data_IF_492825473485
#
_entry.id   IF_492825473485
#
_cell.length_a   1.000
_cell.length_b   1.000
_cell.length_c   1.000
_cell.angle_alpha   90.00
_cell.angle_beta   90.00
_cell.angle_gamma   90.00
#
_symmetry.space_group_name_H-M   'P 1'
#
loop_
_entity.id
_entity.type
_entity.pdbx_description
1 polymer ?
#
# COMPACT_ATOMS: atom_id res chain seq x y z
N UNK A 1 -21.65 -9.81 2.51
CA UNK A 1 -20.70 -10.44 2.21
C UNK A 1 -19.69 -9.30 1.74
N UNK A 2 -19.77 -8.62 0.36
CA UNK A 2 -18.88 -8.36 -0.03
C UNK A 2 -18.76 -6.47 0.93
N UNK A 3 -19.35 -6.28 1.46
CA UNK A 3 -19.40 -5.04 2.14
C UNK A 3 -18.30 -5.25 3.43
N UNK A 4 -17.77 -6.43 4.14
CA UNK A 4 -17.30 -6.53 4.71
C UNK A 4 -15.35 -6.98 4.28
N UNK A 5 -15.66 -7.41 3.24
CA UNK A 5 -14.41 -7.60 2.18
C UNK A 5 -13.53 -6.07 2.23
N UNK A 6 -14.46 -5.57 1.20
CA UNK A 6 -14.47 -4.01 1.39
C UNK A 6 -14.07 -3.33 2.85
N UNK A 7 -14.55 -3.55 3.64
CA UNK A 7 -13.97 -2.84 5.08
C UNK A 7 -12.61 -3.42 5.57
N UNK A 8 -12.29 -4.56 5.86
CA UNK A 8 -11.33 -5.54 5.83
C UNK A 8 -9.72 -4.96 4.73
N UNK A 9 -9.90 -5.32 3.48
CA UNK A 9 -9.10 -4.92 2.93
C UNK A 9 -8.77 -3.42 2.92
N UNK A 10 -9.70 -2.51 2.39
CA UNK A 10 -9.31 -1.29 2.66
C UNK A 10 -9.24 -0.27 3.93
N UNK A 11 -9.46 -1.10 4.94
CA UNK A 11 -8.79 -1.01 6.35
C UNK A 11 -7.60 -1.48 6.83
N UNK A 12 -7.13 -2.40 5.82
CA UNK A 12 -5.85 -2.71 5.85
C UNK A 12 -5.04 -2.19 5.07
N UNK A 13 -5.28 -1.80 4.12
CA UNK A 13 -4.60 -0.41 2.54
C UNK A 13 -4.44 0.76 3.67
N UNK A 14 -5.70 1.19 4.46
CA UNK A 14 -5.23 2.60 4.88
C UNK A 14 -4.08 2.45 6.22
N UNK A 15 -4.25 1.38 7.12
CA UNK A 15 -3.46 0.86 8.09
C UNK A 15 -1.86 1.07 7.57
N UNK A 16 -1.68 0.36 6.28
CA UNK A 16 -0.47 0.23 5.98
C UNK A 16 0.32 1.33 5.81
N UNK A 17 -0.46 2.13 5.40
CA UNK A 17 0.10 3.32 4.73
C UNK A 17 0.19 4.08 5.85
N UNK A 18 -0.60 4.22 6.66
CA UNK A 18 -0.57 5.21 8.05
C UNK A 18 0.61 4.92 9.26
N UNK A 19 1.03 3.34 8.83
CA UNK A 19 2.50 3.03 9.40
C UNK A 19 3.47 3.03 8.88
N UNK A 20 3.55 3.03 7.49
CA UNK A 20 4.71 3.74 6.66
C UNK A 20 4.85 5.27 6.80
N UNK A 21 4.03 6.16 6.95
CA UNK A 21 3.88 7.10 7.20
C UNK A 21 4.66 7.41 8.62
N UNK A 22 4.42 6.79 9.66
CA UNK A 22 4.79 6.65 11.14
C UNK A 22 6.73 6.08 10.42
N UNK A 23 6.87 5.38 10.16
CA UNK A 23 8.27 4.88 9.92
C UNK A 23 8.86 6.05 9.18
N UNK A 24 8.54 7.03 8.39
CA UNK A 24 9.35 7.35 7.44
C UNK A 24 9.49 8.56 8.17
N UNK A 25 8.58 9.15 9.28
CA UNK A 25 8.89 10.33 10.42
C UNK A 25 10.16 9.84 11.25
N UNK A 26 9.91 8.18 11.48
CA UNK A 26 11.21 7.90 12.39
C UNK A 26 12.09 7.36 11.61
N UNK A 27 12.34 7.65 10.41
CA UNK A 27 13.74 7.46 9.74
C UNK A 27 13.71 5.85 9.49
N UNK A 28 12.76 4.85 9.74
CA UNK A 28 12.86 3.72 9.15
C UNK A 28 12.55 3.26 7.92
N UNK A 29 13.01 3.91 7.20
CA UNK A 29 12.76 3.81 5.85
C UNK A 29 12.50 2.10 4.97
N UNK A 30 13.56 1.27 5.54
CA UNK A 30 12.99 -0.47 5.36
C UNK A 30 11.67 -0.92 5.56
N UNK A 31 11.48 -0.19 6.43
CA UNK A 31 9.94 -0.60 7.64
C UNK A 31 8.57 0.12 6.73
N UNK A 32 9.30 1.45 6.31
CA UNK A 32 8.28 2.18 5.55
C UNK A 32 7.54 1.57 4.18
N UNK A 33 9.27 0.88 3.53
CA UNK A 33 8.79 0.42 2.08
C UNK A 33 7.96 -1.10 2.09
N UNK A 34 8.45 -1.75 3.14
CA UNK A 34 7.55 -2.87 3.80
C UNK A 34 6.20 -2.90 4.00
N UNK A 35 5.71 -1.52 5.06
CA UNK A 35 4.41 -1.13 5.05
C UNK A 35 3.82 -0.82 3.75
N UNK A 36 4.48 -0.14 2.69
CA UNK A 36 3.74 0.42 1.36
C UNK A 36 3.72 -1.13 0.40
N UNK A 37 4.38 -2.03 0.64
CA UNK A 37 4.47 -3.35 -0.34
C UNK A 37 2.87 -4.05 0.51
N UNK A 38 2.97 -4.46 1.89
CA UNK A 38 1.57 -4.70 2.80
C UNK A 38 0.23 -4.13 2.26
N UNK A 39 0.20 -2.24 1.91
CA UNK A 39 -0.70 -1.89 1.48
C UNK A 39 -0.78 -2.16 -0.09
N UNK A 40 0.10 -2.63 -0.95
CA UNK A 40 -0.31 -3.12 -2.06
C UNK A 40 -0.89 -4.35 -2.34
N UNK A 41 -0.54 -5.25 -0.82
CA UNK A 41 -1.01 -6.83 -1.31
C UNK A 41 -2.32 -6.96 -0.56
N UNK A 42 -2.94 -5.67 0.57
CA UNK A 42 -4.12 -6.02 0.63
C UNK A 42 -5.23 -4.98 -0.79
N UNK A 43 -4.23 -4.50 -1.64
CA UNK A 43 -5.14 -4.15 -3.09
C UNK A 43 -5.92 -5.15 -4.08
N UNK A 44 -4.18 -5.63 -4.02
CA UNK A 44 -4.23 -7.32 -4.96
C UNK A 44 -5.55 -8.60 -4.45
N UNK A 45 -4.98 -8.52 -2.93
CA UNK A 45 -6.10 -9.49 -2.79
C UNK A 45 -7.76 -8.80 -2.91
N UNK A 46 -7.96 -7.33 -2.65
CA UNK A 46 -9.06 -7.39 -3.08
C UNK A 46 -9.70 -7.74 -4.16
N UNK A 47 -8.80 -7.42 -5.33
CA UNK A 47 -9.26 -7.60 -6.50
C UNK A 47 -9.55 -8.93 -7.08
N UNK A 48 -8.55 -9.71 -5.91
CA UNK A 48 -8.55 -11.06 -6.55
C UNK A 48 -10.08 -11.78 -5.71
N UNK A 49 -10.25 -11.41 -4.57
CA UNK A 49 -11.57 -11.50 -4.21
C UNK A 49 -12.98 -11.41 -4.81
N UNK A 50 -13.24 -10.00 -5.18
CA UNK A 50 -13.93 -9.78 -6.10
C UNK A 50 -14.13 -10.50 -7.32
N UNK A 51 -13.10 -10.49 -8.28
CA UNK A 51 -12.74 -11.90 -9.48
C UNK A 51 -13.59 -13.43 -9.09
N UNK A 52 -12.73 -13.67 -8.15
CA UNK A 52 -13.36 -15.25 -7.36
C UNK A 52 -15.01 -15.34 -7.17
N UNK A 53 -15.94 -14.09 -7.22
CA UNK A 53 -17.07 -13.91 -6.52
C UNK A 53 -17.68 -13.32 -7.96
N UNK A 54 -17.33 -13.50 -9.16
CA UNK A 54 -18.11 -13.09 -10.27
C UNK A 54 -18.55 -11.77 -10.23
N UNK A 55 -18.28 -10.75 -9.09
CA UNK A 55 -18.52 -9.45 -8.82
C UNK A 55 -17.55 -8.56 -9.51
N UNK A 56 -18.03 -7.84 -11.09
CA UNK A 56 -17.02 -6.72 -11.51
C UNK A 56 -17.64 -5.60 -10.76
N UNK A 57 -17.00 -4.78 -10.41
CA UNK A 57 -17.70 -3.64 -9.80
C UNK A 57 -16.28 -2.98 -10.51
N UNK A 58 -16.32 -2.16 -11.77
CA UNK A 58 -15.65 -1.30 -12.64
C UNK A 58 -14.68 -0.56 -11.67
N UNK A 59 -15.46 0.21 -10.40
CA UNK A 59 -15.02 1.15 -9.48
C UNK A 59 -13.61 0.88 -8.42
N UNK A 60 -14.17 -0.61 -8.32
CA UNK A 60 -12.97 -1.34 -7.08
C UNK A 60 -11.86 -1.48 -7.87
N UNK A 61 -12.06 -2.04 -9.46
CA UNK A 61 -11.47 -2.25 -10.11
C UNK A 61 -10.22 -0.91 -10.11
N UNK A 62 -10.68 0.01 -10.42
CA UNK A 62 -10.07 0.99 -10.69
C UNK A 62 -9.18 1.81 -8.95
N UNK A 63 -9.89 1.81 -8.17
CA UNK A 63 -9.62 1.97 -6.90
C UNK A 63 -8.19 0.91 -6.52
N UNK A 64 -8.20 -0.24 -6.60
CA UNK A 64 -6.98 -1.30 -6.48
C UNK A 64 -5.91 -0.73 -7.50
N UNK A 65 -6.37 -0.65 -8.33
CA UNK A 65 -5.37 -0.40 -9.64
C UNK A 65 -4.37 1.02 -8.89
N UNK A 66 -5.37 2.50 -8.73
CA UNK A 66 -4.90 3.08 -8.04
C UNK A 66 -3.77 3.04 -6.87
N UNK A 67 -4.16 2.31 -6.44
CA UNK A 67 -3.46 2.29 -4.60
C UNK A 67 -2.02 1.16 -5.28
N UNK A 68 -2.05 0.17 -6.32
CA UNK A 68 -0.90 -0.18 -6.55
C UNK A 68 -0.47 0.39 -7.31
N UNK A 69 -0.37 1.13 -8.27
CA UNK A 69 0.23 2.81 -8.78
C UNK A 69 0.56 4.08 -7.71
N UNK A 70 0.31 4.15 -6.71
CA UNK A 70 0.34 4.63 -5.64
C UNK A 70 1.73 4.32 -5.29
N UNK A 71 1.57 2.83 -4.51
CA UNK A 71 2.28 2.03 -3.69
C UNK A 71 3.85 1.93 -4.48
N UNK A 72 3.97 1.33 -5.64
CA UNK A 72 5.02 1.54 -6.64
C UNK A 72 5.70 2.91 -6.36
N UNK A 73 5.10 3.94 -6.59
CA UNK A 73 5.58 5.28 -6.60
C UNK A 73 6.06 6.08 -5.43
N UNK A 74 5.55 5.29 -4.30
CA UNK A 74 5.79 5.94 -2.54
C UNK A 74 7.15 4.67 -2.37
N UNK A 75 7.42 3.37 -2.71
CA UNK A 75 8.21 2.99 -2.35
C UNK A 75 9.69 3.15 -3.05
N UNK A 76 9.54 3.67 -4.02
CA UNK A 76 10.87 4.64 -4.82
C UNK A 76 10.93 5.91 -4.08
N UNK A 77 10.05 6.46 -4.06
CA UNK A 77 10.23 7.62 -2.99
C UNK A 77 10.91 7.32 -1.82
N UNK A 78 10.39 6.62 -0.60
CA UNK A 78 11.13 5.75 0.68
C UNK A 78 12.24 5.38 0.40
N UNK A 79 12.67 4.44 -0.54
CA UNK A 79 14.03 3.97 -1.01
C UNK A 79 15.14 5.05 -1.12
N UNK A 80 14.66 6.05 -2.02
CA UNK A 80 15.49 7.01 -2.34
C UNK A 80 15.65 7.97 -1.10
N UNK A 81 14.84 8.25 -0.74
CA UNK A 81 15.03 9.05 1.13
C UNK A 81 15.85 8.28 1.83
N UNK A 82 16.39 7.07 1.45
CA UNK A 82 16.69 6.36 3.21
C UNK A 82 17.80 6.15 2.58
N UNK A 83 18.29 6.02 1.30
CA UNK A 83 19.55 6.12 0.43
C UNK A 83 20.27 7.73 0.62
N UNK A 84 19.52 8.50 0.47
CA UNK A 84 20.07 10.43 0.55
C UNK A 84 20.18 10.44 1.86
N UNK A 85 19.70 10.26 2.81
CA UNK A 85 20.12 10.52 4.08
C UNK A 85 21.23 9.57 4.74
N UNK A 86 21.34 8.48 4.32
CA UNK A 86 22.31 7.32 5.07
C UNK A 86 23.82 8.34 4.10
N UNK A 87 24.28 8.76 2.93
CA UNK A 87 24.81 9.30 2.65
C UNK A 87 25.15 10.69 3.65
N UNK A 88 24.04 11.52 3.42
CA UNK A 88 24.55 12.41 3.92
C UNK A 88 24.85 12.83 5.52
N UNK A 89 25.10 11.32 6.43
CA UNK A 89 25.23 11.40 7.87
C UNK A 89 27.01 11.39 7.71
N UNK A 90 27.86 11.27 6.60
CA UNK A 90 28.98 11.27 7.25
C UNK A 90 30.10 13.04 7.04
#
# INVERSE_FOLDING_TARGET
MVCLILFHMYGGVVGAFVTALDDVQEKKFQSASDHVESANDFAMNCEEAFASRNVQDDDISKGDNLVMYFSLSVGVVINVLGETINYTTF
#
